data_IF_071871979795
#
_entry.id   IF_071871979795
#
_cell.length_a   1.000
_cell.length_b   1.000
_cell.length_c   1.000
_cell.angle_alpha   90.00
_cell.angle_beta   90.00
_cell.angle_gamma   90.00
#
_symmetry.space_group_name_H-M   'P 1'
#
loop_
_entity.id
_entity.type
_entity.pdbx_description
1 polymer ?
#
# COMPACT_ATOMS: atom_id res chain seq x y z
N UNK A 1 10.13 -1.98 -2.63
CA UNK A 1 11.10 -2.69 -1.37
C UNK A 1 10.79 -2.33 0.18
N UNK A 2 10.82 -1.56 0.92
CA UNK A 2 10.06 -1.25 2.31
C UNK A 2 8.97 -1.23 2.34
N UNK A 3 8.15 -1.22 2.18
CA UNK A 3 7.00 -0.92 1.87
C UNK A 3 6.08 -2.41 1.90
N UNK A 4 6.69 -2.94 0.86
CA UNK A 4 5.93 -4.55 0.38
C UNK A 4 6.70 -5.53 1.36
N UNK A 5 7.89 -5.30 1.99
CA UNK A 5 8.76 -6.03 2.63
C UNK A 5 8.08 -6.06 4.45
N UNK A 6 7.84 -4.99 4.56
CA UNK A 6 7.83 -4.46 6.04
C UNK A 6 6.96 -3.49 6.33
N UNK A 7 6.87 -2.09 6.02
CA UNK A 7 6.15 -0.84 6.89
C UNK A 7 4.43 -1.16 6.43
N UNK A 8 3.95 -2.68 5.51
CA UNK A 8 2.29 -2.45 5.09
C UNK A 8 1.86 -3.16 6.45
N UNK A 9 2.76 -4.19 7.17
CA UNK A 9 2.27 -4.80 7.79
C UNK A 9 2.03 -4.37 9.46
N UNK A 10 2.15 -3.06 9.29
CA UNK A 10 1.33 -2.19 10.45
C UNK A 10 0.06 -2.39 10.49
N UNK A 11 -0.65 -2.62 9.02
CA UNK A 11 -1.88 -3.07 8.90
C UNK A 11 -2.40 -3.89 8.98
N UNK A 12 -1.72 -5.12 9.15
CA UNK A 12 -1.85 -6.30 9.83
C UNK A 12 -2.21 -6.68 11.13
N UNK A 13 -3.48 -7.51 11.24
CA UNK A 13 -3.54 -8.21 12.72
C UNK A 13 -2.55 -9.14 13.24
N UNK A 14 -1.88 -9.02 14.47
CA UNK A 14 -1.16 -10.57 14.83
C UNK A 14 -1.64 -11.91 14.62
N UNK A 15 -0.98 -12.40 14.00
CA UNK A 15 -1.27 -13.37 13.72
C UNK A 15 -1.64 -13.90 12.57
N UNK A 16 -2.14 -12.82 11.57
CA UNK A 16 -3.27 -13.13 10.32
C UNK A 16 -2.04 -12.71 8.99
N UNK A 17 -2.30 -13.36 8.26
CA UNK A 17 -1.61 -13.41 7.29
C UNK A 17 -2.21 -12.07 5.99
N UNK A 18 -1.47 -11.65 5.04
CA UNK A 18 -2.19 -10.67 3.83
C UNK A 18 -3.21 -11.32 3.17
N UNK A 19 -4.86 -11.06 3.38
CA UNK A 19 -5.30 -11.09 2.49
C UNK A 19 -6.05 -9.99 0.84
N UNK A 20 -5.59 -9.07 1.10
CA UNK A 20 -5.61 -7.59 0.72
C UNK A 20 -4.88 -7.88 -0.46
N UNK A 21 -5.77 -7.50 -2.00
CA UNK A 21 -4.99 -8.03 -3.57
C UNK A 21 -3.34 -7.26 -3.62
N UNK A 22 -3.73 -5.61 -2.77
CA UNK A 22 -2.87 -4.56 -3.34
C UNK A 22 -1.88 -4.91 -2.63
N UNK A 23 -1.90 -5.50 -1.32
CA UNK A 23 -0.76 -5.83 -0.06
C UNK A 23 -0.46 -6.89 -0.52
N UNK A 24 -0.80 -8.02 -1.36
CA UNK A 24 -0.29 -9.00 -1.44
C UNK A 24 0.52 -8.96 -2.68
N UNK A 25 -0.09 -8.19 -4.16
CA UNK A 25 1.24 -8.00 -4.90
C UNK A 25 2.48 -7.34 -4.42
N UNK A 26 2.38 -5.89 -3.40
CA UNK A 26 3.34 -5.31 -3.31
C UNK A 26 4.23 -6.13 -2.45
N UNK A 27 3.84 -7.28 -1.46
CA UNK A 27 5.02 -7.79 -0.54
C UNK A 27 5.76 -9.14 -1.91
N UNK A 28 4.37 -9.86 -2.97
CA UNK A 28 5.19 -10.24 -3.90
C UNK A 28 6.06 -10.20 -4.62
N UNK A 29 5.78 -9.04 -4.74
CA UNK A 29 7.08 -8.27 -6.24
C UNK A 29 8.60 -7.82 -5.25
N UNK A 30 8.19 -7.45 -4.06
CA UNK A 30 9.39 -7.17 -3.15
C UNK A 30 10.11 -8.79 -2.95
N UNK A 31 9.03 -9.42 -2.02
CA UNK A 31 10.06 -10.38 -1.63
C UNK A 31 10.51 -11.79 -3.04
N UNK A 32 9.80 -11.92 -3.87
CA UNK A 32 10.88 -12.29 -5.17
C UNK A 32 12.11 -11.51 -5.64
N UNK A 33 12.34 -10.17 -5.54
CA UNK A 33 12.99 -9.63 -6.24
C UNK A 33 14.20 -9.68 -4.92
N UNK A 34 13.90 -9.73 -3.82
CA UNK A 34 14.73 -9.96 -2.42
C UNK A 34 15.45 -11.57 -3.19
N UNK A 35 14.02 -12.22 -3.05
CA UNK A 35 15.26 -13.85 -2.88
C UNK A 35 15.82 -13.93 -4.46
N UNK A 36 15.70 -13.13 -5.30
CA UNK A 36 16.49 -13.36 -6.76
C UNK A 36 17.82 -12.57 -6.53
N UNK A 37 17.67 -11.68 -5.87
CA UNK A 37 18.72 -10.93 -5.31
C UNK A 37 19.61 -11.04 -4.59
N UNK A 38 19.46 -12.26 -3.89
CA UNK A 38 20.24 -12.71 -3.05
C UNK A 38 21.67 -12.82 -2.97
N UNK A 39 22.19 -13.76 -3.79
CA UNK A 39 23.39 -14.01 -4.32
C UNK A 39 24.27 -12.53 -4.51
N UNK A 40 23.16 -12.26 -5.04
CA UNK A 40 24.61 -10.76 -5.39
C UNK A 40 24.29 -9.95 -4.42
N UNK A 41 23.71 -10.31 -3.80
CA UNK A 41 23.10 -8.89 -1.92
C UNK A 41 22.70 -7.70 -2.87
N UNK A 42 21.77 -7.75 -4.32
CA UNK A 42 20.72 -6.59 -4.19
C UNK A 42 20.12 -6.08 -3.33
N UNK A 43 19.65 -6.63 -2.65
CA UNK A 43 18.74 -6.65 -1.31
C UNK A 43 19.62 -6.67 -0.13
N UNK A 44 19.81 -6.26 1.02
CA UNK A 44 20.15 -6.53 2.05
C UNK A 44 18.84 -6.78 3.09
N UNK A 45 18.41 -7.33 4.17
CA UNK A 45 18.06 -7.44 5.45
C UNK A 45 19.26 -7.20 6.41
N UNK A 46 19.05 -5.87 7.34
CA UNK A 46 20.07 -5.75 8.05
C UNK A 46 19.50 -5.83 9.66
N UNK A 47 20.21 -5.87 10.40
CA UNK A 47 19.70 -5.56 11.74
C UNK A 47 20.54 -4.36 12.38
N UNK A 48 20.30 -3.29 12.85
CA UNK A 48 20.87 -2.21 13.88
C UNK A 48 19.90 -1.81 14.76
N UNK A 49 20.91 -2.39 16.16
CA UNK A 49 19.95 -2.08 17.23
C UNK A 49 18.80 -3.06 17.65
N UNK A 50 18.56 -3.50 17.21
CA UNK A 50 17.59 -4.80 17.20
C UNK A 50 16.50 -4.04 16.30
N UNK A 51 16.45 -3.39 15.21
CA UNK A 51 15.70 -2.92 14.30
C UNK A 51 15.89 -3.51 12.78
N UNK A 52 15.05 -4.45 12.30
CA UNK A 52 15.10 -4.62 10.50
C UNK A 52 15.58 -2.99 9.88
N UNK A 53 16.02 -3.45 9.07
CA UNK A 53 16.17 -2.41 7.72
C UNK A 53 16.49 -3.44 6.30
N UNK A 54 15.81 -2.77 5.58
CA UNK A 54 16.01 -3.29 3.65
C UNK A 54 16.78 -2.41 3.32
N UNK A 55 18.14 -2.89 3.39
CA UNK A 55 18.55 -1.88 1.95
C UNK A 55 19.11 -2.35 0.28
N UNK A 56 18.93 -1.37 -0.33
CA UNK A 56 18.86 -1.74 -2.24
C UNK A 56 20.67 -0.98 -2.13
N UNK A 57 21.14 -2.15 -2.11
CA UNK A 57 22.41 -2.09 -3.07
C UNK A 57 22.88 -1.53 -4.25
N UNK A 58 22.06 -2.60 -4.99
CA UNK A 58 22.26 -2.06 -6.62
C UNK A 58 20.73 -2.08 -7.27
N UNK A 59 20.34 -0.46 -7.85
CA UNK A 59 19.55 -0.47 -8.30
C UNK A 59 18.86 -0.64 -9.50
N UNK A 60 19.86 -0.90 -10.52
CA UNK A 60 20.05 -1.01 -11.77
C UNK A 60 19.97 -3.03 -12.31
N UNK A 61 20.05 -3.48 -10.83
CA UNK A 61 19.57 -4.97 -11.06
C UNK A 61 18.82 -5.21 -10.61
N UNK A 62 18.04 -4.87 -9.80
CA UNK A 62 16.88 -4.44 -8.89
C UNK A 62 15.82 -4.23 -9.98
N UNK A 63 16.26 -3.15 -10.67
CA UNK A 63 15.30 -3.03 -12.12
C UNK A 63 14.77 -3.90 -12.99
N UNK A 64 16.51 -4.85 -13.43
CA UNK A 64 16.39 -6.19 -14.06
C UNK A 64 15.35 -7.00 -13.52
N UNK A 65 15.79 -7.67 -12.59
CA UNK A 65 14.41 -8.24 -11.57
C UNK A 65 13.20 -7.89 -11.71
N UNK A 66 12.83 -7.28 -11.80
CA UNK A 66 11.53 -6.19 -11.90
C UNK A 66 11.37 -6.10 -13.30
N UNK A 67 11.77 -6.06 -13.85
CA UNK A 67 11.85 -6.66 -15.60
C UNK A 67 11.57 -8.08 -15.99
N UNK A 68 12.21 -8.97 -15.54
CA UNK A 68 11.66 -10.42 -15.22
C UNK A 68 10.73 -10.78 -14.93
N UNK A 69 10.25 -10.55 -13.64
CA UNK A 69 9.05 -10.90 -13.18
C UNK A 69 7.56 -10.22 -13.51
N UNK A 70 7.89 -9.11 -14.34
CA UNK A 70 7.09 -8.24 -14.79
C UNK A 70 6.67 -9.38 -16.46
N UNK A 71 7.86 -9.67 -17.18
CA UNK A 71 7.84 -10.64 -18.19
C UNK A 71 6.95 -12.28 -18.20
N UNK A 72 7.62 -12.82 -16.43
CA UNK A 72 6.22 -14.01 -15.80
C UNK A 72 5.31 -13.52 -15.94
N UNK A 73 4.75 -12.80 -14.93
CA UNK A 73 3.54 -11.96 -14.60
C UNK A 73 2.58 -12.13 -16.10
N UNK A 74 3.47 -11.61 -17.01
CA UNK A 74 2.38 -11.29 -18.07
C UNK A 74 2.15 -12.38 -19.07
N UNK A 75 3.33 -13.24 -18.72
CA UNK A 75 3.34 -14.66 -19.49
C UNK A 75 2.09 -15.48 -19.05
N UNK A 76 2.02 -16.16 -17.81
CA UNK A 76 1.45 -16.40 -16.66
C UNK A 76 -0.44 -16.05 -17.10
N UNK A 77 -0.37 -14.10 -17.00
CA UNK A 77 -1.83 -13.84 -17.41
C UNK A 77 -2.04 -14.38 -18.99
N UNK A 78 -1.48 -13.84 -19.72
CA UNK A 78 -1.60 -14.23 -21.39
C UNK A 78 -1.83 -15.91 -21.81
N UNK A 79 -1.01 -16.69 -20.93
CA UNK A 79 -1.61 -17.96 -21.46
C UNK A 79 -2.27 -18.67 -20.37
N UNK A 80 -2.89 -18.12 -19.38
CA UNK A 80 -4.00 -18.46 -18.51
C UNK A 80 -2.96 -19.43 -17.88
N UNK A 81 -2.41 -19.39 -17.47
CA UNK A 81 -1.36 -20.63 -16.11
C UNK A 81 -1.70 -20.29 -14.79
N UNK A 82 -3.08 -20.85 -14.77
CA UNK A 82 -3.37 -20.49 -13.37
C UNK A 82 -2.25 -21.23 -11.95
N UNK A 83 -2.08 -22.00 -12.44
CA UNK A 83 -1.05 -23.05 -11.17
C UNK A 83 0.28 -22.43 -11.05
N UNK A 84 0.84 -21.69 -12.03
CA UNK A 84 1.56 -20.66 -11.88
C UNK A 84 1.24 -19.35 -11.12
N UNK A 85 0.03 -19.19 -11.13
CA UNK A 85 -0.31 -17.69 -10.58
C UNK A 85 -0.35 -17.66 -9.24
N UNK A 86 -1.30 -19.11 -9.11
CA UNK A 86 -1.35 -19.33 -7.71
C UNK A 86 0.06 -19.80 -6.59
N UNK A 87 0.66 -20.57 -7.40
CA UNK A 87 1.91 -20.84 -6.84
C UNK A 87 3.02 -19.25 -6.47
N UNK A 88 2.96 -18.23 -7.65
CA UNK A 88 3.94 -17.61 -7.35
C UNK A 88 2.82 -16.31 -6.51
N UNK A 89 1.77 -16.28 -6.30
CA UNK A 89 1.12 -16.08 -4.76
C UNK A 89 0.79 -16.15 -3.78
N UNK A 90 0.89 -17.31 -3.34
CA UNK A 90 1.21 -18.47 -2.44
C UNK A 90 2.70 -18.50 -1.38
N UNK A 91 3.45 -18.42 -2.40
CA UNK A 91 4.49 -18.31 -2.21
C UNK A 91 5.42 -17.31 -1.98
N UNK A 92 5.30 -15.56 -2.05
CA UNK A 92 5.82 -14.41 -2.05
C UNK A 92 4.46 -13.50 -1.64
N UNK A 93 3.51 -13.71 -1.72
CA UNK A 93 2.65 -12.63 -1.65
C UNK A 93 1.32 -13.13 -0.33
N UNK A 94 1.70 -13.74 0.45
CA UNK A 94 0.45 -13.97 1.61
C UNK A 94 1.30 -14.16 2.76
N UNK A 95 2.09 -14.87 2.95
CA UNK A 95 2.62 -15.22 4.40
C UNK A 95 3.28 -14.28 4.79
N UNK A 96 3.34 -14.16 6.37
CA UNK A 96 3.78 -13.52 7.17
C UNK A 96 5.29 -13.51 8.20
N UNK A 97 6.08 -12.65 8.10
CA UNK A 97 7.05 -13.42 9.01
C UNK A 97 6.52 -12.59 10.48
N UNK A 98 6.20 -13.57 11.60
CA UNK A 98 5.89 -13.10 13.19
C UNK A 98 6.75 -12.28 13.99
N UNK A 99 7.84 -12.39 13.81
CA UNK A 99 9.09 -11.96 14.37
C UNK A 99 9.00 -10.31 13.54
N UNK A 100 9.08 -10.31 12.60
CA UNK A 100 9.32 -9.15 11.81
C UNK A 100 7.72 -8.09 12.20
N UNK A 101 6.78 -8.79 11.92
CA UNK A 101 5.71 -7.92 12.14
C UNK A 101 5.34 -7.27 13.76
N UNK A 102 5.50 -8.45 14.74
CA UNK A 102 6.09 -7.76 15.89
C UNK A 102 6.59 -6.57 16.06
N UNK A 103 8.37 -6.90 15.71
CA UNK A 103 8.87 -5.70 15.34
C UNK A 103 8.32 -4.28 14.81
N UNK A 104 7.45 -4.54 13.86
CA UNK A 104 6.96 -3.43 13.10
C UNK A 104 5.95 -2.87 13.86
N UNK A 105 4.84 -3.19 14.27
CA UNK A 105 4.41 -3.15 15.25
C UNK A 105 4.75 -2.63 16.55
N UNK A 106 5.33 -2.66 17.17
CA UNK A 106 6.27 -1.95 18.06
C UNK A 106 7.15 -0.55 17.74
N UNK A 107 7.50 -0.88 16.88
CA UNK A 107 8.27 0.25 15.79
C UNK A 107 7.30 1.77 15.77
N UNK A 108 5.86 0.98 15.30
CA UNK A 108 5.01 2.00 14.80
C UNK A 108 3.79 2.59 15.78
N UNK A 109 4.01 1.78 17.33
CA UNK A 109 3.10 2.28 17.82
C UNK A 109 3.46 3.70 18.47
N UNK A 110 4.42 4.54 18.88
CA UNK A 110 4.63 5.35 19.47
C UNK A 110 4.49 6.57 18.09
N UNK A 111 4.36 6.59 16.81
CA UNK A 111 4.37 7.28 15.84
C UNK A 111 2.89 7.88 16.35
N UNK A 112 2.06 6.97 16.80
CA UNK A 112 0.41 6.81 17.28
C UNK A 112 -0.41 7.61 15.49
N UNK A 113 -0.04 6.62 14.27
CA UNK A 113 -0.57 7.27 13.03
C UNK A 113 -1.31 6.11 13.06
N UNK A 114 -2.74 6.62 12.41
CA UNK A 114 -4.10 6.04 11.61
C UNK A 114 -3.22 5.37 10.61
N UNK A 115 -3.54 3.31 10.53
CA UNK A 115 -2.66 2.79 9.21
C UNK A 115 -3.70 3.63 8.09
N UNK A 116 -5.13 3.97 8.45
CA UNK A 116 -5.82 4.23 6.96
C UNK A 116 -6.17 5.91 7.17
N UNK A 117 -6.56 6.80 5.78
CA UNK A 117 -6.69 7.91 5.54
C UNK A 117 -7.86 8.49 5.15
N UNK A 118 -8.60 9.18 5.10
CA UNK A 118 -9.79 9.66 4.73
C UNK A 118 -9.28 11.38 4.57
N UNK A 119 -10.43 11.53 3.62
CA UNK A 119 -10.32 13.32 3.08
C UNK A 119 -11.52 14.05 3.64
N UNK A 120 -11.92 15.24 3.51
CA UNK A 120 -13.36 15.61 3.61
C UNK A 120 -12.97 16.53 2.73
N UNK A 121 -14.24 15.95 1.76
CA UNK A 121 -14.26 17.09 0.45
C UNK A 121 -14.32 19.26 0.75
N UNK A 122 -14.05 19.62 -0.47
CA UNK A 122 -14.31 21.19 0.00
C UNK A 122 -15.84 21.31 -0.43
N UNK A 123 -16.60 22.65 -0.34
CA UNK A 123 -17.42 23.14 -0.29
C UNK A 123 -17.49 24.11 -1.90
N UNK A 124 -18.67 23.87 -2.13
CA UNK A 124 -18.45 24.45 -3.39
C UNK A 124 -19.71 25.53 -3.26
N UNK A 125 -19.49 26.79 -3.67
CA UNK A 125 -21.05 27.88 -3.53
C UNK A 125 -20.79 28.93 -4.85
N UNK A 126 -21.80 28.74 -5.75
CA UNK A 126 -21.42 29.66 -6.90
C UNK A 126 -22.30 30.57 -6.28
N UNK A 127 -21.53 31.71 -7.27
CA UNK A 127 -21.89 32.87 -7.35
C UNK A 127 -22.57 33.85 -8.37
N UNK A 128 -24.01 34.12 -7.74
CA UNK A 128 -24.52 35.06 -9.06
C UNK A 128 -24.39 36.03 -9.26
N UNK A 129 -24.63 36.41 -10.76
CA UNK A 129 -25.16 37.62 -10.77
C UNK A 129 -26.97 37.62 -11.68
N UNK A 130 -27.38 38.03 -11.38
CA UNK A 130 -28.40 37.79 -11.62
C UNK A 130 -28.98 36.67 -12.02
N UNK A 131 -29.29 35.81 -13.06
CA UNK A 131 -29.64 34.45 -13.03
C UNK A 131 -28.05 33.41 -13.81
N UNK A 132 -27.20 34.35 -13.98
CA UNK A 132 -25.71 33.68 -14.46
C UNK A 132 -24.78 33.36 -13.12
N UNK A 133 -24.45 32.27 -13.39
CA UNK A 133 -23.23 32.12 -12.55
C UNK A 133 -22.20 33.13 -13.23
N UNK A 134 -21.51 33.57 -12.23
CA UNK A 134 -20.15 34.49 -12.42
C UNK A 134 -18.83 33.87 -11.68
N UNK A 135 -19.07 32.96 -11.08
CA UNK A 135 -17.56 32.51 -10.09
C UNK A 135 -18.36 31.39 -9.10
N UNK A 136 -17.46 30.39 -9.07
CA UNK A 136 -17.37 29.45 -7.96
C UNK A 136 -16.56 29.71 -6.64
N UNK A 137 -17.25 29.78 -5.24
CA UNK A 137 -16.38 29.86 -4.04
C UNK A 137 -16.04 28.34 -4.05
N UNK A 138 -14.63 28.81 -3.35
CA UNK A 138 -14.16 27.03 -3.04
C UNK A 138 -14.02 27.47 -1.21
N UNK A 139 -14.58 26.34 -0.93
CA UNK A 139 -14.00 27.12 1.07
C UNK A 139 -13.54 25.25 1.61
N UNK A 140 -12.71 25.19 2.30
CA UNK A 140 -11.95 23.90 3.44
C UNK A 140 -12.62 23.90 4.72
N UNK A 141 -13.42 23.52 4.83
CA UNK A 141 -14.37 23.29 6.21
C UNK A 141 -13.12 22.11 7.26
N UNK A 142 -12.41 21.39 6.71
CA UNK A 142 -11.68 20.31 7.53
C UNK A 142 -12.71 19.53 8.67
N UNK A 143 -13.90 19.83 8.72
CA UNK A 143 -14.85 18.92 9.67
C UNK A 143 -15.68 17.42 8.88
N UNK A 144 -15.11 16.71 9.38
CA UNK A 144 -15.51 15.23 8.68
C UNK A 144 -16.87 15.24 9.49
N UNK A 145 -17.24 15.31 10.85
CA UNK A 145 -18.75 15.21 11.42
C UNK A 145 -19.92 16.22 10.60
N UNK A 146 -19.34 17.48 10.46
CA UNK A 146 -19.96 18.61 9.82
C UNK A 146 -20.66 18.40 8.20
N UNK A 147 -19.30 17.70 7.68
CA UNK A 147 -19.53 17.23 6.24
C UNK A 147 -20.71 16.44 6.06
N UNK A 148 -19.94 15.41 6.79
CA UNK A 148 -21.42 14.11 6.91
C UNK A 148 -22.39 14.63 7.94
N UNK A 149 -23.02 15.55 8.15
CA UNK A 149 -24.03 15.66 8.93
C UNK A 149 -25.19 16.54 7.74
N UNK A 150 -24.12 17.39 6.79
CA UNK A 150 -24.56 18.30 6.17
C UNK A 150 -25.19 17.04 4.82
N UNK A 151 -23.98 16.44 4.51
CA UNK A 151 -24.72 15.20 3.28
C UNK A 151 -25.82 14.65 3.89
N UNK A 152 -26.00 14.15 4.78
CA UNK A 152 -27.25 13.34 5.63
C UNK A 152 -28.80 14.39 5.48
N UNK A 153 -28.40 15.53 5.22
CA UNK A 153 -29.95 16.30 5.46
C UNK A 153 -29.93 17.33 3.91
N UNK A 154 -29.00 17.36 3.37
CA UNK A 154 -29.13 17.89 1.91
C UNK A 154 -29.28 17.27 0.88
N UNK A 155 -28.59 16.11 0.58
CA UNK A 155 -28.12 15.12 -0.39
C UNK A 155 -28.78 13.79 0.13
N UNK A 156 -29.34 13.52 0.61
CA UNK A 156 -30.02 12.41 1.30
C UNK A 156 -31.51 12.72 0.56
N UNK A 157 -32.06 11.99 -0.31
CA UNK A 157 -33.42 12.17 -1.11
C UNK A 157 -34.20 11.46 -0.82
N UNK A 158 -33.75 10.78 0.48
CA UNK A 158 -34.61 9.16 0.52
C UNK A 158 -35.86 10.21 1.82
#
# INVERSE_FOLDING_TARGET
ISNGMMLQLRRILPGDDIEEDHMRNRQLVASWAFERGQEENVIERKVIDGKTYFVVNDYDKLRGYFGELLREIQRIKSEGDFEAGRNLVETYGVKVDGELHAEVLRRSEPLNLAPYSGFVNPEMEPVMEGDSIIDVKVSYPMDFLGQMLRYGSTYSFE
#
